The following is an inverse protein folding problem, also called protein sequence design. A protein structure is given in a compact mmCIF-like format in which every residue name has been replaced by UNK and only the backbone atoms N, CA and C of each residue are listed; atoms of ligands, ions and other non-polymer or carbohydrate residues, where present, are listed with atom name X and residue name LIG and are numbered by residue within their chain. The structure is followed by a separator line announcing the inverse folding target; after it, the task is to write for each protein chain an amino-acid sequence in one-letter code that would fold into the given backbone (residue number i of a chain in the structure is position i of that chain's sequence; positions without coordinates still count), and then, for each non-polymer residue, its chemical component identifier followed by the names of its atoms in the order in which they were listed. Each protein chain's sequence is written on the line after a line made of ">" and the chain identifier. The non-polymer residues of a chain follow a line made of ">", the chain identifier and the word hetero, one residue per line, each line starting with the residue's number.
data_IF_128682974392
#
_entry.id   IF_128682974392
#
_cell.length_a   1.000
_cell.length_b   1.000
_cell.length_c   1.000
_cell.angle_alpha   90.00
_cell.angle_beta   90.00
_cell.angle_gamma   90.00
#
_symmetry.space_group_name_H-M   'P 1'
#
loop_
_entity.id
_entity.type
_entity.pdbx_description
1 polymer ?
#
# COMPACT_ATOMS: atom_id res chain seq x y z
N UNK A 1 17.63 -0.38 -22.60
CA UNK A 1 18.03 -1.35 -23.54
C UNK A 1 17.10 -2.34 -23.58
N UNK A 2 16.83 -2.91 -22.34
CA UNK A 2 15.69 -4.14 -22.30
C UNK A 2 14.27 -3.79 -23.12
N UNK A 3 14.08 -2.60 -23.29
CA UNK A 3 12.67 -2.07 -23.94
C UNK A 3 13.34 -2.02 -25.95
N UNK A 4 14.75 -1.59 -26.65
CA UNK A 4 14.59 -1.93 -27.15
C UNK A 4 15.07 -3.35 -27.64
N UNK A 5 15.58 -4.10 -27.26
CA UNK A 5 15.44 -5.45 -27.25
C UNK A 5 14.07 -6.38 -28.07
N UNK A 6 13.82 -6.10 -26.48
CA UNK A 6 11.87 -6.57 -26.44
C UNK A 6 11.56 -5.98 -28.04
N UNK A 7 11.89 -4.95 -28.65
CA UNK A 7 10.98 -4.09 -29.95
C UNK A 7 11.49 -4.54 -31.30
N UNK A 8 13.16 -5.59 -31.01
CA UNK A 8 13.71 -5.73 -32.35
C UNK A 8 13.21 -7.43 -32.50
N UNK A 9 13.61 -8.23 -30.84
CA UNK A 9 12.78 -9.14 -30.83
C UNK A 9 11.61 -9.89 -30.12
N UNK A 10 10.39 -9.59 -30.11
CA UNK A 10 8.90 -9.34 -29.51
C UNK A 10 9.03 -10.72 -28.82
N UNK A 11 9.78 -12.32 -29.56
CA UNK A 11 9.65 -13.34 -28.49
C UNK A 11 10.87 -13.77 -27.50
N UNK A 12 12.07 -12.58 -27.64
CA UNK A 12 12.89 -12.63 -26.88
C UNK A 12 12.86 -13.23 -25.06
N UNK A 13 11.43 -12.56 -24.82
CA UNK A 13 10.73 -12.59 -23.23
C UNK A 13 10.63 -13.94 -22.66
N UNK A 14 10.36 -14.92 -24.18
CA UNK A 14 9.90 -16.31 -23.47
C UNK A 14 11.10 -17.22 -24.02
N UNK A 15 12.12 -16.81 -24.29
CA UNK A 15 13.45 -17.83 -24.47
C UNK A 15 13.55 -17.66 -22.99
N UNK A 16 13.33 -19.44 -22.44
CA UNK A 16 13.90 -19.85 -21.27
C UNK A 16 15.69 -20.29 -21.95
N UNK A 17 16.20 -20.03 -20.95
CA UNK A 17 17.83 -21.00 -20.76
C UNK A 17 17.64 -22.41 -20.61
N UNK A 18 18.30 -22.91 -21.59
CA UNK A 18 17.99 -24.58 -22.16
C UNK A 18 18.19 -25.31 -20.70
N UNK A 19 19.65 -24.88 -19.70
CA UNK A 19 20.08 -25.59 -18.87
C UNK A 19 19.04 -25.60 -17.56
N UNK A 20 18.74 -24.23 -17.12
CA UNK A 20 18.17 -23.82 -15.78
C UNK A 20 16.06 -23.66 -16.05
N UNK A 21 15.84 -23.99 -17.42
CA UNK A 21 14.28 -23.75 -17.71
C UNK A 21 14.22 -21.95 -16.99
N UNK A 22 14.99 -21.78 -16.80
CA UNK A 22 14.44 -19.72 -16.41
C UNK A 22 14.17 -19.37 -17.71
N UNK A 23 13.38 -18.28 -17.41
CA UNK A 23 12.96 -17.50 -18.41
C UNK A 23 13.93 -15.84 -17.80
N UNK A 24 13.75 -15.04 -18.77
CA UNK A 24 14.31 -13.78 -18.53
C UNK A 24 13.19 -13.11 -17.36
N UNK A 25 11.94 -13.25 -17.06
CA UNK A 25 11.67 -13.05 -15.89
C UNK A 25 12.09 -13.54 -14.53
N UNK A 26 12.20 -14.97 -14.81
CA UNK A 26 13.35 -15.54 -13.58
C UNK A 26 14.48 -15.20 -13.17
N UNK A 27 15.12 -14.74 -14.21
CA UNK A 27 16.71 -14.26 -13.73
C UNK A 27 16.58 -12.85 -13.24
N UNK A 28 15.24 -12.04 -14.11
CA UNK A 28 15.21 -10.25 -13.25
C UNK A 28 14.79 -10.73 -11.66
N UNK A 29 13.92 -11.28 -11.29
CA UNK A 29 13.60 -11.89 -10.04
C UNK A 29 14.28 -12.01 -8.99
N UNK A 30 15.36 -12.74 -9.89
CA UNK A 30 16.73 -13.30 -8.94
C UNK A 30 18.01 -12.36 -8.65
N UNK A 31 17.52 -11.05 -9.17
CA UNK A 31 18.65 -9.99 -9.05
C UNK A 31 18.53 -9.07 -8.13
N UNK A 32 19.45 -8.44 -7.30
CA UNK A 32 19.28 -7.61 -6.08
C UNK A 32 18.71 -5.57 -6.83
N UNK A 33 19.15 -5.90 -7.81
CA UNK A 33 20.03 -4.31 -8.45
C UNK A 33 18.34 -4.38 -9.53
N UNK A 34 17.45 -5.14 -9.65
CA UNK A 34 16.23 -5.28 -10.74
C UNK A 34 15.63 -3.85 -10.07
N UNK A 35 14.91 -3.53 -11.72
CA UNK A 35 13.84 -2.11 -11.08
C UNK A 35 12.62 -2.22 -11.64
N UNK A 36 11.69 -2.09 -10.81
CA UNK A 36 10.20 -2.71 -11.06
C UNK A 36 9.98 -2.07 -12.38
N UNK A 37 10.65 -1.26 -12.92
CA UNK A 37 10.03 -0.77 -14.77
C UNK A 37 10.49 -1.97 -15.89
N UNK A 38 11.48 -2.21 -15.51
CA UNK A 38 12.32 -3.35 -16.19
C UNK A 38 10.95 -4.84 -16.27
N UNK A 39 11.22 -4.84 -14.66
CA UNK A 39 9.94 -6.29 -14.38
C UNK A 39 8.90 -5.89 -15.37
N UNK A 40 8.36 -5.00 -15.53
CA UNK A 40 6.36 -4.41 -15.71
C UNK A 40 7.29 -4.49 -17.16
N UNK A 41 8.21 -4.24 -18.04
CA UNK A 41 8.02 -4.37 -19.38
C UNK A 41 8.22 -6.09 -19.81
N UNK A 42 8.92 -6.69 -18.90
CA UNK A 42 9.35 -8.18 -19.04
C UNK A 42 7.90 -8.81 -18.79
N UNK A 43 7.22 -9.01 -17.89
CA UNK A 43 5.49 -9.15 -17.76
C UNK A 43 4.98 -8.69 -18.64
N UNK A 44 4.87 -7.75 -19.22
CA UNK A 44 3.89 -7.01 -20.03
C UNK A 44 4.39 -7.80 -21.41
N UNK A 45 5.37 -8.40 -21.85
CA UNK A 45 5.74 -9.14 -23.22
C UNK A 45 5.44 -10.30 -23.26
N UNK A 46 5.43 -10.99 -21.79
CA UNK A 46 5.30 -12.59 -21.54
C UNK A 46 4.78 -12.69 -20.01
N UNK A 47 3.34 -12.44 -19.65
CA UNK A 47 2.93 -12.68 -18.86
C UNK A 47 2.63 -13.84 -18.55
N UNK A 48 2.13 -15.40 -19.20
CA UNK A 48 2.75 -16.37 -18.63
C UNK A 48 4.01 -16.81 -17.92
N UNK A 49 4.86 -16.20 -18.32
CA UNK A 49 6.24 -16.49 -17.52
C UNK A 49 6.40 -16.03 -16.28
N UNK A 50 5.45 -15.57 -15.16
CA UNK A 50 5.09 -15.61 -13.95
C UNK A 50 4.71 -16.61 -13.70
N UNK A 51 4.13 -17.94 -14.13
CA UNK A 51 3.86 -19.18 -13.85
C UNK A 51 4.41 -20.55 -14.45
N UNK A 52 5.65 -20.13 -15.32
CA UNK A 52 6.71 -20.75 -15.42
C UNK A 52 7.56 -21.57 -14.28
N UNK A 53 7.75 -22.72 -14.41
CA UNK A 53 7.90 -23.41 -13.18
C UNK A 53 9.90 -23.69 -14.05
N UNK A 54 10.83 -23.46 -13.08
CA UNK A 54 11.81 -23.63 -13.64
C UNK A 54 12.68 -25.13 -13.45
N UNK A 55 14.01 -25.74 -13.29
CA UNK A 55 14.12 -27.02 -13.23
C UNK A 55 14.16 -27.50 -11.37
N UNK A 56 14.25 -26.11 -10.69
CA UNK A 56 14.06 -26.35 -9.61
C UNK A 56 12.63 -26.40 -8.48
N UNK A 57 11.52 -26.59 -9.74
CA UNK A 57 9.82 -26.13 -9.78
C UNK A 57 9.60 -24.65 -8.71
N UNK A 58 10.08 -23.96 -9.31
CA UNK A 58 10.42 -22.56 -8.59
C UNK A 58 9.63 -21.47 -10.29
N UNK A 59 8.53 -20.40 -9.93
CA UNK A 59 8.16 -19.69 -10.38
C UNK A 59 9.00 -18.35 -9.81
N UNK A 60 8.63 -17.71 -11.43
CA UNK A 60 9.36 -16.05 -10.90
C UNK A 60 9.10 -15.30 -9.46
N UNK A 61 8.68 -15.21 -9.05
CA UNK A 61 7.96 -14.91 -7.30
C UNK A 61 8.60 -15.13 -6.62
N UNK A 62 9.47 -16.74 -6.39
CA UNK A 62 9.61 -17.52 -5.25
C UNK A 62 11.53 -16.76 -5.46
N UNK A 63 12.25 -16.16 -6.32
CA UNK A 63 12.87 -15.59 -6.54
C UNK A 63 13.30 -14.12 -5.74
N UNK A 64 11.66 -13.24 -6.26
CA UNK A 64 11.88 -12.34 -5.68
C UNK A 64 11.97 -11.77 -4.53
N UNK A 65 10.90 -12.72 -3.49
CA UNK A 65 10.98 -13.21 -1.96
C UNK A 65 12.14 -12.82 -1.45
N UNK A 66 13.59 -13.36 -1.99
CA UNK A 66 14.68 -12.93 -1.78
C UNK A 66 15.64 -11.27 -1.59
N UNK A 67 14.70 -10.98 -2.09
CA UNK A 67 15.24 -9.58 -3.33
C UNK A 67 14.67 -8.45 -2.93
N UNK A 68 15.36 -6.98 -3.04
CA UNK A 68 14.79 -5.73 -3.16
C UNK A 68 13.76 -5.17 -4.02
N UNK A 69 13.72 -6.19 -4.73
CA UNK A 69 12.73 -6.05 -5.86
C UNK A 69 11.01 -6.55 -5.12
N UNK A 70 10.88 -7.61 -4.29
CA UNK A 70 10.11 -8.05 -3.46
C UNK A 70 9.54 -6.60 -2.63
N UNK A 71 9.94 -5.53 -1.85
CA UNK A 71 9.78 -4.66 -0.75
C UNK A 71 9.70 -3.34 -2.32
N UNK A 72 10.44 -3.11 -3.44
CA UNK A 72 9.79 -2.63 -4.42
C UNK A 72 8.41 -2.22 -4.86
N UNK A 73 8.44 -3.52 -5.38
CA UNK A 73 6.76 -4.42 -5.27
C UNK A 73 6.29 -4.10 -4.83
N UNK A 74 6.11 -4.68 -3.88
CA UNK A 74 5.33 -4.29 -2.20
C UNK A 74 5.51 -2.96 -1.67
N UNK A 75 5.48 -2.49 -2.15
CA UNK A 75 6.41 -0.73 -1.45
C UNK A 75 6.99 -0.92 -0.19
N UNK A 76 8.42 -1.05 -0.14
CA UNK A 76 8.97 -0.98 0.72
C UNK A 76 9.04 -1.18 2.19
N UNK A 77 8.11 -1.19 3.02
CA UNK A 77 7.77 -1.47 4.24
C UNK A 77 6.50 -2.16 4.88
N UNK A 78 6.95 -3.28 4.18
CA UNK A 78 5.57 -4.44 4.37
C UNK A 78 5.64 -4.64 6.10
N UNK A 79 4.18 -4.34 6.32
CA UNK A 79 3.83 -4.87 7.78
C UNK A 79 5.30 -6.18 7.32
N UNK A 80 5.63 -6.92 8.73
CA UNK A 80 6.70 -7.07 8.60
C UNK A 80 6.04 -8.72 8.37
N UNK A 81 6.56 -10.39 7.37
CA UNK A 81 6.36 -11.46 7.52
C UNK A 81 5.79 -12.27 8.32
N UNK A 82 5.40 -11.53 9.36
CA UNK A 82 4.42 -12.12 10.39
C UNK A 82 3.05 -12.59 10.13
N UNK A 83 2.70 -13.69 9.20
CA UNK A 83 1.60 -13.87 8.83
C UNK A 83 0.33 -13.77 10.27
N UNK A 84 1.32 -14.23 11.65
CA UNK A 84 0.12 -14.22 12.26
C UNK A 84 -0.32 -12.55 12.96
N UNK A 85 0.55 -11.45 12.27
CA UNK A 85 0.21 -9.68 12.28
C UNK A 85 -0.80 -9.92 11.42
N UNK A 86 -0.89 -9.99 9.85
CA UNK A 86 -1.51 -9.75 8.95
C UNK A 86 -3.05 -10.76 9.46
N UNK A 87 -2.57 -11.83 9.94
CA UNK A 87 -4.04 -12.39 9.99
C UNK A 87 -4.90 -11.47 11.56
N UNK A 88 -3.78 -11.32 12.58
CA UNK A 88 -4.72 -10.34 13.79
C UNK A 88 -5.34 -9.18 13.07
N UNK A 89 -4.28 -8.86 11.86
CA UNK A 89 -5.03 -7.14 11.59
C UNK A 89 -6.75 -7.34 10.70
N UNK A 90 -6.42 -8.78 10.05
CA UNK A 90 -7.64 -9.20 9.34
C UNK A 90 -8.75 -9.71 10.49
N UNK A 91 -8.67 -10.04 11.38
CA UNK A 91 -9.64 -10.64 12.44
C UNK A 91 -10.19 -9.12 13.05
N UNK A 92 -9.38 -8.40 13.21
CA UNK A 92 -9.55 -6.90 13.56
C UNK A 92 -10.79 -6.30 12.57
N UNK A 93 -10.47 -6.37 11.56
CA UNK A 93 -11.09 -5.42 10.26
C UNK A 93 -12.47 -6.68 10.20
N UNK A 94 -12.50 -7.97 10.31
CA UNK A 94 -13.48 -9.00 10.17
C UNK A 94 -14.58 -8.63 11.05
N UNK A 95 -14.50 -8.52 12.48
CA UNK A 95 -14.56 -8.48 13.84
C UNK A 95 -16.05 -6.94 13.28
N UNK A 96 -15.34 -6.30 12.32
CA UNK A 96 -16.08 -4.83 12.68
C UNK A 96 -15.53 -4.26 13.69
N UNK A 97 -14.94 -4.38 14.96
CA UNK A 97 -14.95 -4.19 16.11
C UNK A 97 -13.74 -2.77 16.17
N UNK A 98 -14.30 -1.24 16.13
CA UNK A 98 -13.56 -0.28 15.92
C UNK A 98 -12.80 -0.13 17.16
N UNK A 99 -13.06 -0.61 18.49
CA UNK A 99 -12.21 -0.89 19.57
C UNK A 99 -11.18 -1.97 19.42
N UNK A 100 -11.34 -2.84 18.98
CA UNK A 100 -10.05 -3.76 18.66
C UNK A 100 -9.10 -3.20 17.77
N UNK A 101 -9.48 -2.48 16.48
CA UNK A 101 -8.48 -1.30 15.93
C UNK A 101 -7.90 0.13 16.29
N UNK A 102 -8.39 0.27 17.26
CA UNK A 102 -8.42 1.65 18.08
C UNK A 102 -6.50 0.88 18.98
N UNK A 103 -7.35 -0.21 19.59
CA UNK A 103 -6.19 -1.12 19.95
C UNK A 103 -4.93 -1.82 19.63
N UNK A 104 -5.28 -1.98 18.22
CA UNK A 104 -4.43 -2.45 17.68
C UNK A 104 -3.20 -1.19 16.63
N UNK A 105 -3.67 -0.13 16.60
CA UNK A 105 -3.39 0.93 16.17
C UNK A 105 -2.08 1.60 17.54
N UNK A 106 -3.14 1.66 18.46
CA UNK A 106 -2.42 1.95 19.71
C UNK A 106 -0.71 0.93 19.96
N UNK A 107 -0.82 -0.20 19.67
CA UNK A 107 0.03 -1.18 20.28
C UNK A 107 0.87 -1.30 19.00
N UNK A 108 0.60 -1.15 18.07
CA UNK A 108 1.41 -0.69 16.69
C UNK A 108 2.75 0.57 16.70
N UNK A 109 1.58 1.62 17.06
CA UNK A 109 2.32 2.92 17.40
C UNK A 109 3.32 2.46 18.69
N UNK A 110 3.13 2.23 19.79
CA UNK A 110 4.29 2.21 20.76
C UNK A 110 4.54 1.10 20.73
N UNK A 111 4.74 -0.04 19.76
CA UNK A 111 6.09 -0.33 18.99
C UNK A 111 7.19 0.28 18.59
N UNK A 112 9.15 -0.02 18.71
CA UNK A 112 10.03 0.37 17.90
C UNK A 112 9.70 0.18 16.75
N UNK A 113 8.79 0.12 15.77
CA UNK A 113 8.83 -0.38 14.52
C UNK A 113 7.45 1.03 14.11
N UNK A 114 7.95 1.54 13.00
CA UNK A 114 7.12 2.44 12.69
C UNK A 114 5.95 2.03 11.78
N UNK A 115 5.25 2.30 13.00
CA UNK A 115 3.63 2.12 12.33
C UNK A 115 3.41 3.09 10.96
N UNK A 116 3.14 2.37 9.75
CA UNK A 116 2.88 3.02 8.53
C UNK A 116 2.18 1.97 7.92
N UNK A 117 1.04 3.76 7.75
CA UNK A 117 -0.19 3.25 7.67
C UNK A 117 -0.53 3.74 5.88
N UNK A 118 1.15 3.40 4.71
CA UNK A 118 0.82 3.21 3.76
C UNK A 118 1.07 1.85 3.25
N UNK A 119 1.91 0.66 4.47
CA UNK A 119 1.57 -0.33 4.64
C UNK A 119 0.28 -1.18 4.83
N UNK A 120 -0.58 -0.43 5.68
CA UNK A 120 -1.79 -0.92 6.02
C UNK A 120 -2.72 -0.74 4.71
N UNK A 121 -2.87 0.07 3.80
CA UNK A 121 -3.63 0.76 2.47
C UNK A 121 -3.23 -0.32 1.97
N UNK A 122 -2.12 -0.28 1.65
CA UNK A 122 -1.30 -1.40 0.23
C UNK A 122 -1.79 -2.81 0.53
N UNK A 123 -1.65 -3.27 2.07
CA UNK A 123 -2.68 -4.70 2.70
C UNK A 123 -3.96 -4.60 2.01
N UNK A 124 -4.96 -3.37 2.23
CA UNK A 124 -6.36 -3.24 2.47
C UNK A 124 -6.43 -4.07 0.36
N UNK A 125 -5.76 -2.69 -0.18
CA UNK A 125 -5.83 -2.98 -1.41
C UNK A 125 -5.29 -4.45 -1.93
N UNK A 126 -4.52 -5.23 -1.73
CA UNK A 126 -3.76 -6.26 -1.96
C UNK A 126 -5.15 -7.55 -1.48
N UNK A 127 -5.84 -7.16 -0.22
CA UNK A 127 -6.49 -8.03 -0.05
C UNK A 127 -8.09 -7.88 -0.80
N UNK A 128 -8.67 -7.23 -1.06
CA UNK A 128 -9.54 -6.66 -1.53
C UNK A 128 -9.65 -6.78 -3.24
N UNK A 129 -8.25 -6.95 -3.81
CA UNK A 129 -8.07 -7.10 -5.07
C UNK A 129 -9.07 -7.76 -5.98
N UNK A 130 -9.44 -9.03 -5.35
CA UNK A 130 -10.15 -9.81 -6.15
C UNK A 130 -11.79 -9.91 -5.60
N UNK A 131 -11.89 -8.86 -4.65
CA UNK A 131 -13.44 -8.36 -4.45
C UNK A 131 -14.43 -7.61 -5.29
N UNK A 132 -15.29 -8.45 -5.36
CA UNK A 132 -16.39 -7.77 -6.69
C UNK A 132 -17.05 -6.80 -6.07
N UNK A 133 -16.64 -6.41 -4.88
CA UNK A 133 -17.37 -4.83 -4.34
C UNK A 133 -16.37 -3.86 -3.90
N UNK A 134 -15.91 -3.09 -4.65
CA UNK A 134 -15.00 -2.00 -4.21
C UNK A 134 -15.33 -1.45 -3.10
N UNK A 135 -16.30 -1.28 -2.66
CA UNK A 135 -16.95 -0.31 -1.42
C UNK A 135 -16.40 -1.46 -0.11
N UNK A 136 -15.96 -2.13 -0.08
CA UNK A 136 -15.22 -2.80 1.50
C UNK A 136 -13.91 -2.42 1.60
N UNK A 137 -13.09 -2.48 0.16
CA UNK A 137 -11.84 -1.51 0.40
C UNK A 137 -11.83 -0.01 1.01
N UNK A 138 -13.44 0.90 0.54
CA UNK A 138 -13.39 2.17 0.90
C UNK A 138 -13.84 2.00 2.64
N UNK A 139 -14.54 1.41 3.54
CA UNK A 139 -15.05 1.04 4.99
C UNK A 139 -14.03 0.94 5.43
N UNK A 140 -12.78 0.05 5.35
CA UNK A 140 -11.82 -0.46 6.07
C UNK A 140 -11.13 0.76 6.06
N UNK A 141 -10.78 1.43 4.55
CA UNK A 141 -9.34 1.95 4.74
C UNK A 141 -10.32 3.27 5.68
N UNK A 142 -11.45 3.60 5.68
CA UNK A 142 -12.29 4.47 6.42
C UNK A 142 -12.08 4.23 8.18
N UNK A 143 -11.92 2.95 8.75
CA UNK A 143 -12.11 2.75 9.73
C UNK A 143 -10.87 2.60 10.54
N UNK A 144 -10.16 2.29 9.45
CA UNK A 144 -8.33 2.70 9.79
C UNK A 144 -7.92 4.37 10.09
N UNK A 145 -7.89 5.31 9.33
CA UNK A 145 -8.24 6.59 9.41
C UNK A 145 -9.08 6.81 11.23
N UNK A 146 -10.26 6.46 11.11
CA UNK A 146 -10.68 6.62 12.17
C UNK A 146 -10.69 6.01 13.30
N UNK A 147 -9.87 4.80 13.82
CA UNK A 147 -9.21 4.35 14.45
C UNK A 147 -7.45 4.91 14.90
N UNK A 148 -7.16 5.30 13.98
CA UNK A 148 -6.07 6.15 13.87
C UNK A 148 -5.73 7.77 14.67
N UNK A 149 -7.20 8.08 13.96
CA UNK A 149 -7.32 9.61 14.32
C UNK A 149 -8.00 9.44 16.28
N UNK A 150 -8.86 8.48 16.51
CA UNK A 150 -9.25 8.41 18.02
C UNK A 150 -8.19 8.31 18.94
N UNK A 151 -7.21 7.08 18.70
CA UNK A 151 -5.96 6.87 19.62
C UNK A 151 -4.94 8.26 19.57
N UNK A 152 -5.23 8.99 17.89
CA UNK A 152 -4.01 10.42 18.52
C UNK A 152 -4.76 11.14 18.62
N UNK A 153 -5.80 10.96 19.29
CA UNK A 153 -6.82 12.27 20.14
C UNK A 153 -6.56 11.97 21.74
N UNK A 154 -6.58 10.65 21.86
CA UNK A 154 -6.74 10.10 23.26
C UNK A 154 -5.81 10.32 24.03
N UNK A 155 -4.43 9.93 23.06
CA UNK A 155 -3.13 10.09 23.09
C UNK A 155 -2.31 11.77 23.68
N UNK A 156 -2.95 12.33 23.32
CA UNK A 156 -2.65 14.29 23.08
C UNK A 156 -1.99 14.39 24.65
N UNK A 157 -0.73 15.07 24.60
CA UNK A 157 0.22 15.12 25.60
C UNK A 157 -0.32 16.33 26.45
N UNK A 158 -1.70 17.17 25.96
CA UNK A 158 -1.99 18.09 27.70
C UNK A 158 -2.62 17.20 28.61
N UNK A 159 -2.67 16.00 28.69
CA UNK A 159 -2.91 14.89 29.65
C UNK A 159 -1.95 14.24 30.32
N UNK A 160 -0.79 13.74 29.73
CA UNK A 160 0.11 12.65 30.27
C UNK A 160 1.47 12.71 29.20
N UNK A 161 2.23 13.17 30.35
CA UNK A 161 3.82 12.87 29.25
C UNK A 161 4.26 11.31 29.02
N UNK A 162 3.75 10.57 29.30
CA UNK A 162 3.64 9.07 29.21
C UNK A 162 3.39 8.76 27.50
N UNK A 163 2.10 10.18 26.59
CA UNK A 163 1.85 9.65 25.83
C UNK A 163 2.57 10.25 24.82
N UNK A 164 3.59 10.76 24.70
CA UNK A 164 4.57 12.25 23.99
C UNK A 164 4.49 10.77 23.17
N UNK A 165 5.57 9.93 23.32
CA UNK A 165 6.07 9.01 22.15
C UNK A 165 4.88 8.72 21.23
N UNK A 166 3.61 8.17 21.39
CA UNK A 166 3.01 7.20 21.09
C UNK A 166 2.08 8.53 20.45
N UNK A 167 2.06 9.84 20.69
CA UNK A 167 1.65 11.12 19.36
C UNK A 167 2.53 11.15 18.38
N UNK A 168 3.83 11.59 18.57
CA UNK A 168 4.51 11.71 18.09
C UNK A 168 5.21 10.36 16.84
N UNK A 169 4.71 8.97 17.16
CA UNK A 169 4.79 8.24 16.28
C UNK A 169 3.78 8.52 15.56
N UNK A 170 2.34 8.41 16.13
CA UNK A 170 1.05 8.75 14.85
C UNK A 170 1.58 10.29 13.61
N UNK A 171 1.68 10.88 14.81
CA UNK A 171 2.22 12.12 13.79
C UNK A 171 3.61 11.92 12.90
N UNK A 172 4.51 11.21 12.91
CA UNK A 172 5.31 10.80 11.92
C UNK A 172 4.74 9.81 11.25
N UNK A 173 3.54 8.54 11.67
CA UNK A 173 2.97 7.86 10.47
C UNK A 173 2.29 8.73 9.24
N UNK A 174 1.31 9.33 9.83
CA UNK A 174 0.56 10.10 9.27
C UNK A 174 1.38 11.02 8.25
N UNK A 175 2.29 12.01 8.37
CA UNK A 175 2.84 11.99 7.75
C UNK A 175 3.56 11.99 6.61
N UNK A 176 4.18 10.62 6.94
CA UNK A 176 4.75 9.94 6.12
C UNK A 176 3.46 9.56 4.99
N UNK A 177 2.47 9.06 5.36
CA UNK A 177 1.46 8.30 4.62
C UNK A 177 1.00 9.34 3.38
N UNK A 178 1.39 10.65 4.03
CA UNK A 178 0.82 11.87 3.53
C UNK A 178 2.22 11.91 1.93
N UNK A 179 3.21 11.74 2.43
CA UNK A 179 4.55 12.18 1.58
C UNK A 179 4.48 10.63 0.87
N UNK A 180 4.62 9.88 1.06
CA UNK A 180 4.29 8.69 -0.06
C UNK A 180 3.05 8.56 -0.76
N UNK A 181 1.74 8.83 -0.52
CA UNK A 181 0.75 9.07 -1.62
C UNK A 181 0.97 9.92 -2.61
N UNK A 182 1.41 11.23 -2.15
CA UNK A 182 2.09 12.15 -3.28
C UNK A 182 3.29 11.95 -4.36
N UNK A 183 4.04 10.95 -3.52
CA UNK A 183 5.14 10.69 -4.70
C UNK A 183 4.68 9.47 -5.59
N UNK A 184 3.72 8.30 -4.81
CA UNK A 184 3.88 6.92 -5.49
C UNK A 184 2.97 6.85 -6.12
N UNK A 185 1.81 7.60 -5.71
CA UNK A 185 0.25 7.72 -6.36
C UNK A 185 -0.54 8.75 -6.60
N UNK A 186 -0.33 10.00 -7.19
CA UNK A 186 -0.95 10.72 -7.36
C UNK A 186 -2.28 10.93 -7.87
N UNK A 187 -2.71 9.76 -8.28
CA UNK A 187 -4.21 9.68 -8.97
C UNK A 187 -4.65 8.78 -7.45
N UNK A 188 -4.10 8.64 -6.54
CA UNK A 188 -5.22 7.91 -5.64
C UNK A 188 -6.40 8.27 -4.67
N UNK A 189 -5.99 9.31 -4.29
CA UNK A 189 -7.22 10.59 -3.65
C UNK A 189 -8.08 10.84 -5.36
N UNK A 190 -7.86 11.06 -6.19
CA UNK A 190 -9.05 10.97 -7.52
C UNK A 190 -9.68 10.05 -7.47
N UNK A 191 -9.21 8.80 -7.82
CA UNK A 191 -10.12 7.80 -7.78
C UNK A 191 -10.91 6.87 -6.39
N UNK A 192 -10.23 7.65 -5.30
CA UNK A 192 -10.68 7.48 -3.70
C UNK A 192 -12.07 8.08 -3.67
N UNK A 193 -11.62 9.17 -3.95
CA UNK A 193 -12.99 10.40 -4.54
C UNK A 193 -13.69 10.36 -5.37
N UNK A 194 -13.66 9.60 -6.55
CA UNK A 194 -14.83 9.04 -7.10
C UNK A 194 -15.61 7.56 -7.06
N UNK A 195 -14.81 6.87 -6.02
CA UNK A 195 -15.43 5.71 -5.44
C UNK A 195 -16.31 6.33 -4.00
N UNK A 196 -16.02 6.98 -3.41
CA UNK A 196 -16.83 6.85 -2.33
C UNK A 196 -17.62 8.31 -2.40
N UNK A 197 -19.19 7.32 -2.11
CA UNK A 197 -20.29 8.44 -2.04
C UNK A 197 -19.88 9.66 -1.76
N UNK A 198 -20.82 10.99 -1.78
CA UNK A 198 -20.28 12.33 -1.39
C UNK A 198 -20.44 12.45 -0.06
N UNK A 199 -21.99 11.95 0.58
CA UNK A 199 -22.35 11.94 1.84
C UNK A 199 -21.31 11.27 2.82
N UNK A 200 -20.58 9.88 2.35
CA UNK A 200 -19.40 9.38 3.19
C UNK A 200 -18.03 10.55 3.31
N UNK A 201 -17.71 11.14 2.40
CA UNK A 201 -16.69 12.15 1.81
C UNK A 201 -16.74 12.94 2.72
N UNK A 202 -18.15 13.50 2.79
CA UNK A 202 -18.40 14.83 3.67
C UNK A 202 -18.32 14.06 5.12
N UNK A 203 -18.01 13.14 5.86
CA UNK A 203 -18.30 12.73 6.85
C UNK A 203 -16.55 12.73 7.10
N UNK A 204 -16.21 11.94 6.22
CA UNK A 204 -14.38 12.08 6.45
C UNK A 204 -14.20 13.03 6.72
N UNK A 205 -14.58 14.00 5.58
CA UNK A 205 -14.09 15.66 5.48
C UNK A 205 -14.10 16.62 6.56
N UNK A 206 -15.07 15.71 7.19
CA UNK A 206 -15.31 16.89 9.41
C UNK A 206 -14.21 16.03 9.94
N UNK A 207 -13.58 14.68 9.45
CA UNK A 207 -12.52 14.68 10.17
C UNK A 207 -11.20 15.33 9.77
N UNK A 208 -10.78 15.99 10.80
CA UNK A 208 -9.01 16.95 10.85
C UNK A 208 -7.90 15.72 9.94
N UNK A 209 -7.92 14.79 9.83
CA UNK A 209 -7.15 13.77 9.63
C UNK A 209 -7.19 14.09 7.68
N UNK A 210 -8.82 13.63 6.94
CA UNK A 210 -8.59 13.32 5.47
C UNK A 210 -8.92 15.53 5.31
N UNK A 211 -9.47 16.03 6.11
CA UNK A 211 -9.36 17.88 6.00
C UNK A 211 -7.91 18.21 5.67
N UNK A 212 -7.08 17.96 6.80
CA UNK A 212 -6.05 18.07 6.14
C UNK A 212 -4.88 17.47 5.29
N UNK A 213 -5.13 16.37 5.04
CA UNK A 213 -4.63 15.95 3.43
C UNK A 213 -5.19 16.43 2.63
N UNK A 214 -6.83 16.25 2.23
CA UNK A 214 -7.45 17.22 1.40
C UNK A 214 -6.87 18.64 0.91
N UNK A 215 -6.46 19.58 2.50
CA UNK A 215 -6.03 20.70 2.53
C UNK A 215 -4.60 20.90 1.33
N UNK A 216 -3.51 19.66 2.03
CA UNK A 216 -2.33 19.77 1.47
C UNK A 216 -2.47 19.38 -0.05
N UNK A 217 -3.59 18.78 -0.51
CA UNK A 217 -3.69 18.13 -2.25
C UNK A 217 -4.63 20.10 -2.74
N UNK A 218 -5.31 20.50 -1.78
CA UNK A 218 -5.84 21.62 -2.84
C UNK A 218 -4.62 22.71 -2.80
N UNK A 219 -3.51 23.01 -2.25
CA UNK A 219 -2.12 23.52 -2.17
C UNK A 219 -1.70 23.59 -3.54
N UNK A 220 -1.37 21.99 -3.97
CA UNK A 220 -1.15 21.32 -5.20
C UNK A 220 -1.62 22.03 -6.60
N UNK A 221 -2.92 21.84 -6.47
CA UNK A 221 -3.41 22.50 -7.37
C UNK A 221 -4.36 21.74 -8.11
N UNK A 222 -4.28 20.52 -8.40
CA UNK A 222 -4.72 18.84 -8.55
C UNK A 222 -6.03 18.79 -8.50
N UNK A 223 -6.63 19.47 -7.32
CA UNK A 223 -8.19 18.81 -6.43
C UNK A 223 -9.05 20.22 -6.44
N UNK A 224 -9.52 21.17 -6.81
CA UNK A 224 -10.03 22.03 -6.30
C UNK A 224 -11.99 21.40 -7.07
N UNK A 225 -11.91 20.82 -7.83
CA UNK A 225 -13.42 20.31 -8.07
C UNK A 225 -14.12 19.32 -7.06
N UNK A 226 -13.05 18.40 -6.01
CA UNK A 226 -13.30 17.42 -5.58
C UNK A 226 -13.56 18.59 -3.69
N UNK A 227 -12.97 19.08 -3.66
CA UNK A 227 -13.24 20.09 -2.45
C UNK A 227 -14.32 20.90 -2.27
N UNK A 228 -14.79 21.50 -3.73
CA UNK A 228 -16.14 22.22 -3.32
C UNK A 228 -17.36 21.00 -3.43
N UNK A 229 -17.15 19.81 -3.78
CA UNK A 229 -18.42 18.89 -3.69
C UNK A 229 -18.28 18.05 -2.30
N UNK A 230 -17.16 18.18 -1.59
CA UNK A 230 -16.92 17.72 -0.35
C UNK A 230 -17.43 18.44 0.88
N UNK A 231 -17.45 20.04 0.93
CA UNK A 231 -17.23 20.66 1.53
C UNK A 231 -18.49 21.78 1.95
N UNK A 232 -18.95 22.33 0.49
CA UNK A 232 -20.68 22.72 0.21
C UNK A 232 -21.49 21.45 0.32
#
# INVERSE_FOLDING_TARGET
>A
MVKVLLEAHPDGAKNEDASSKRCPVSFYCGNESSSPEILAVLVKSHPAALELKDVEDKVPIDYIKKTRLFEGIIGGRSLGRDDALQETIMAVFRETNVKGLESAVEDFAKSPEVFDLFAWQQFLEIHHRNNPDPGYFVVELQLLFDATWTVLTQANPKTDEASKPLTENLKAAIQLYVSDNNNDRPNLLPEFLTAVPVVKLQKLAATRIFRAHLDSYMRSGIMCIYYFEVFL
#
